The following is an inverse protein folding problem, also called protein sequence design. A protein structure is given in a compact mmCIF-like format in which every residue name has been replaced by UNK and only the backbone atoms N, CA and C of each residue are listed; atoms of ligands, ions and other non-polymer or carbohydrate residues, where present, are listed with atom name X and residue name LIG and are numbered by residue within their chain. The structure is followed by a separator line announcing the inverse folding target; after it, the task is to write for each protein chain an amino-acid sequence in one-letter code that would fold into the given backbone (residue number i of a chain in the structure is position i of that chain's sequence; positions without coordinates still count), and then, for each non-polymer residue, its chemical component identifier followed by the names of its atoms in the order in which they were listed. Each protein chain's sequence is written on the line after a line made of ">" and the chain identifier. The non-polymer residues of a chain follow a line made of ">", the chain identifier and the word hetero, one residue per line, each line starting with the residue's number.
data_IF_921605563044
#
_entry.id   IF_921605563044
#
_cell.length_a   1.000
_cell.length_b   1.000
_cell.length_c   1.000
_cell.angle_alpha   90.00
_cell.angle_beta   90.00
_cell.angle_gamma   90.00
#
_symmetry.space_group_name_H-M   'P 1'
#
loop_
_entity.id
_entity.type
_entity.pdbx_description
1 polymer ?
#
# COMPACT_ATOMS: atom_id res chain seq x y z
N UNK A 1 17.25 33.19 -30.88
CA UNK A 1 16.08 33.28 -30.17
C UNK A 1 15.41 31.63 -30.22
N UNK A 2 15.54 31.39 -28.31
CA UNK A 2 15.31 30.00 -28.50
C UNK A 2 13.88 29.57 -28.28
N UNK A 3 13.37 28.68 -29.41
CA UNK A 3 12.23 28.03 -29.56
C UNK A 3 12.63 26.75 -28.43
N UNK A 4 11.99 27.16 -27.38
CA UNK A 4 11.57 26.10 -26.30
C UNK A 4 10.42 24.97 -26.35
N UNK A 5 10.82 24.11 -27.01
CA UNK A 5 9.71 23.38 -27.63
C UNK A 5 9.33 22.73 -25.95
N UNK A 6 8.26 22.44 -25.19
CA UNK A 6 8.03 21.61 -23.92
C UNK A 6 8.23 20.06 -24.37
N UNK A 7 8.94 19.33 -23.65
CA UNK A 7 8.80 18.00 -23.92
C UNK A 7 7.55 16.69 -22.84
N UNK A 8 6.24 17.29 -23.20
CA UNK A 8 5.07 17.12 -22.58
C UNK A 8 4.46 15.85 -22.98
N UNK A 9 4.64 15.13 -24.22
CA UNK A 9 4.49 13.53 -24.52
C UNK A 9 4.87 12.45 -24.32
N UNK A 10 5.73 12.27 -23.47
CA UNK A 10 6.47 10.80 -22.62
C UNK A 10 4.95 10.25 -21.38
N UNK A 11 4.01 10.09 -22.05
CA UNK A 11 2.54 9.56 -21.46
C UNK A 11 3.01 7.85 -21.04
N UNK A 12 4.05 7.48 -21.58
CA UNK A 12 3.90 6.13 -21.66
C UNK A 12 5.08 5.54 -20.78
N UNK A 13 5.18 6.57 -19.30
CA UNK A 13 6.44 6.33 -18.63
C UNK A 13 5.71 5.41 -17.13
N UNK A 14 4.32 5.33 -16.72
CA UNK A 14 3.69 5.29 -15.51
C UNK A 14 3.59 3.28 -15.73
N UNK A 15 3.52 2.74 -16.30
CA UNK A 15 3.28 1.40 -15.63
C UNK A 15 4.64 0.66 -16.58
N UNK A 16 5.69 0.89 -15.65
CA UNK A 16 7.04 0.48 -15.19
C UNK A 16 6.47 -1.24 -15.15
N UNK A 17 6.90 -2.48 -15.83
CA UNK A 17 6.95 -4.11 -15.65
C UNK A 17 7.19 -4.10 -13.62
N UNK A 18 6.01 -4.32 -13.20
CA UNK A 18 6.07 -4.98 -11.70
C UNK A 18 7.84 -5.78 -11.47
N UNK A 19 8.75 -4.63 -11.41
CA UNK A 19 10.22 -5.64 -11.46
C UNK A 19 9.83 -7.12 -9.92
N UNK A 20 9.66 -8.03 -10.05
CA UNK A 20 9.77 -9.59 -9.23
C UNK A 20 10.84 -8.98 -8.53
N UNK A 21 10.63 -9.75 -7.42
CA UNK A 21 11.64 -9.44 -6.30
C UNK A 21 12.74 -10.48 -6.28
N UNK A 22 14.01 -10.31 -6.38
CA UNK A 22 15.26 -10.81 -7.00
C UNK A 22 14.99 -12.85 -6.04
N UNK A 23 15.02 -13.60 -6.83
CA UNK A 23 15.20 -14.65 -6.08
C UNK A 23 16.02 -15.13 -5.15
N UNK A 24 17.12 -14.40 -5.42
CA UNK A 24 17.60 -14.03 -4.11
C UNK A 24 17.59 -13.53 -2.66
N UNK A 25 16.36 -12.82 -3.20
CA UNK A 25 15.97 -12.08 -1.84
C UNK A 25 15.07 -13.02 -0.80
N UNK A 26 14.32 -14.17 -1.83
CA UNK A 26 13.86 -14.76 -1.53
C UNK A 26 14.16 -15.61 -0.39
N UNK A 27 15.18 -16.45 -0.79
CA UNK A 27 15.89 -17.36 -0.41
C UNK A 27 16.56 -16.55 0.63
N UNK A 28 16.99 -15.69 0.90
CA UNK A 28 17.42 -15.10 2.26
C UNK A 28 16.54 -14.44 3.69
N UNK A 29 15.90 -14.64 3.01
CA UNK A 29 14.65 -13.93 4.05
C UNK A 29 14.47 -15.16 4.43
N UNK A 30 14.00 -16.38 3.72
CA UNK A 30 13.53 -18.02 4.33
C UNK A 30 15.09 -18.44 5.27
N UNK A 31 16.49 -18.22 4.40
CA UNK A 31 16.99 -18.71 5.53
C UNK A 31 17.31 -17.84 7.07
N UNK A 32 17.14 -16.36 6.82
CA UNK A 32 17.39 -15.97 7.86
C UNK A 32 15.97 -16.28 8.95
N UNK A 33 15.14 -16.68 8.57
CA UNK A 33 13.82 -17.56 9.29
C UNK A 33 13.92 -18.69 9.50
N UNK A 34 14.41 -19.35 9.23
CA UNK A 34 14.75 -21.07 9.54
C UNK A 34 16.27 -20.87 10.60
N UNK A 35 17.15 -19.81 10.18
CA UNK A 35 18.39 -19.59 11.34
C UNK A 35 17.77 -19.03 12.19
N UNK A 36 16.69 -18.07 12.25
CA UNK A 36 15.85 -17.96 13.90
C UNK A 36 15.55 -18.71 14.52
N UNK A 37 14.56 -19.65 13.80
CA UNK A 37 13.84 -21.13 14.48
C UNK A 37 15.15 -21.78 15.09
N UNK A 38 15.91 -22.13 14.09
CA UNK A 38 16.99 -22.86 14.97
C UNK A 38 17.63 -22.29 15.95
N UNK A 39 18.26 -21.35 16.16
CA UNK A 39 18.58 -20.43 16.89
C UNK A 39 17.63 -20.15 18.49
N UNK A 40 16.43 -19.97 18.43
CA UNK A 40 15.45 -19.74 19.03
C UNK A 40 15.49 -20.68 20.13
N UNK A 41 15.53 -22.29 20.46
CA UNK A 41 15.91 -22.78 21.18
C UNK A 41 17.00 -23.14 21.84
N UNK A 42 17.92 -22.24 21.43
CA UNK A 42 19.32 -22.18 22.39
C UNK A 42 18.87 -21.42 23.36
N UNK A 43 18.13 -20.13 23.14
CA UNK A 43 17.62 -19.01 24.04
C UNK A 43 16.96 -19.88 25.01
N UNK A 44 16.43 -20.75 25.21
CA UNK A 44 15.48 -21.71 25.89
C UNK A 44 16.37 -23.25 26.87
N UNK A 45 17.99 -23.05 26.91
CA UNK A 45 18.54 -24.24 27.42
C UNK A 45 17.96 -25.35 26.78
N UNK A 46 17.59 -25.62 25.29
CA UNK A 46 17.16 -26.80 24.81
C UNK A 46 18.45 -27.16 23.99
N UNK A 47 18.48 -28.28 23.72
CA UNK A 47 19.06 -28.77 22.74
C UNK A 47 18.75 -28.10 21.14
N UNK A 48 19.98 -28.40 20.55
CA UNK A 48 19.89 -27.46 19.15
C UNK A 48 19.72 -28.45 18.10
N UNK A 49 18.29 -28.14 17.74
CA UNK A 49 17.13 -28.89 17.12
C UNK A 49 18.26 -29.37 15.52
N UNK A 50 19.28 -30.35 15.59
CA UNK A 50 20.08 -30.45 14.69
C UNK A 50 19.00 -30.74 13.12
N UNK A 51 17.93 -30.99 13.23
CA UNK A 51 17.20 -31.33 12.29
C UNK A 51 16.76 -30.18 11.74
N UNK A 52 16.69 -28.84 12.29
CA UNK A 52 16.10 -27.38 11.99
C UNK A 52 17.63 -26.70 11.33
N UNK A 53 18.87 -27.17 11.54
CA UNK A 53 19.78 -26.66 11.47
C UNK A 53 20.51 -27.50 9.99
N UNK A 54 20.19 -28.51 9.91
CA UNK A 54 20.29 -29.01 8.61
C UNK A 54 19.31 -28.77 7.63
N UNK A 55 18.19 -28.20 7.96
CA UNK A 55 16.58 -27.26 6.88
C UNK A 55 17.39 -25.81 6.30
N UNK A 56 17.95 -24.89 7.61
CA UNK A 56 18.70 -24.13 7.27
C UNK A 56 19.74 -24.41 6.39
N UNK A 57 20.55 -25.11 6.34
CA UNK A 57 21.78 -25.69 5.56
C UNK A 57 21.03 -25.72 4.31
N UNK A 58 20.50 -26.64 4.15
CA UNK A 58 19.60 -27.29 2.66
C UNK A 58 19.37 -25.92 1.47
N UNK A 59 18.02 -25.30 3.14
CA UNK A 59 17.55 -23.87 2.31
C UNK A 59 18.61 -22.86 1.99
N UNK A 60 20.13 -22.90 2.54
CA UNK A 60 20.93 -22.22 2.44
C UNK A 60 21.82 -22.25 1.34
N UNK A 61 22.04 -23.84 1.22
CA UNK A 61 22.61 -24.03 -0.31
C UNK A 61 21.38 -24.62 -1.34
N UNK A 62 20.40 -24.51 -1.17
CA UNK A 62 19.32 -24.45 -1.91
C UNK A 62 19.17 -23.05 -2.56
N UNK A 63 19.76 -21.88 -1.68
CA UNK A 63 19.72 -20.78 -2.14
C UNK A 63 20.34 -19.96 -2.80
N UNK A 64 21.68 -21.12 -2.54
CA UNK A 64 22.71 -20.53 -3.38
C UNK A 64 23.35 -21.28 -4.84
N UNK A 65 22.98 -22.49 -4.87
CA UNK A 65 23.25 -23.45 -5.74
C UNK A 65 22.20 -23.97 -6.70
N UNK A 66 21.22 -23.52 -6.70
CA UNK A 66 19.78 -24.19 -7.27
C UNK A 66 18.90 -22.67 -7.61
N UNK A 67 19.05 -21.91 -8.28
CA UNK A 67 18.28 -20.48 -8.39
C UNK A 67 17.51 -20.81 -9.23
N UNK A 68 17.39 -21.96 -10.78
CA UNK A 68 16.42 -22.38 -11.46
C UNK A 68 15.22 -23.38 -10.73
N UNK A 69 15.50 -23.85 -9.52
CA UNK A 69 14.69 -24.67 -9.10
C UNK A 69 13.74 -23.61 -8.13
N UNK A 70 14.09 -22.25 -7.22
CA UNK A 70 13.45 -21.35 -6.55
C UNK A 70 12.56 -20.75 -7.93
N UNK A 71 13.35 -20.44 -8.58
CA UNK A 71 12.24 -19.51 -9.78
C UNK A 71 10.60 -19.81 -9.99
N UNK A 72 10.12 -21.18 -9.96
CA UNK A 72 8.46 -21.30 -10.27
C UNK A 72 8.43 -21.35 -8.71
N UNK A 73 8.95 -21.41 -7.65
CA UNK A 73 8.56 -21.43 -6.08
C UNK A 73 8.44 -20.04 -6.17
N UNK A 74 9.42 -19.41 -6.46
CA UNK A 74 9.36 -17.53 -5.60
C UNK A 74 7.78 -17.31 -7.09
N UNK A 75 8.03 -17.37 -7.90
CA UNK A 75 6.70 -17.04 -8.98
C UNK A 75 5.27 -17.51 -8.55
N UNK A 76 5.07 -18.14 -7.59
CA UNK A 76 3.71 -18.92 -7.08
C UNK A 76 3.89 -18.49 -5.86
N UNK A 77 5.24 -17.96 -4.47
CA UNK A 77 5.01 -17.60 -3.56
C UNK A 77 4.90 -15.97 -3.91
N UNK A 78 5.01 -15.09 -5.10
CA UNK A 78 5.10 -13.59 -5.49
C UNK A 78 3.68 -13.80 -5.76
N UNK A 79 3.11 -14.52 -6.79
CA UNK A 79 1.27 -14.97 -6.96
C UNK A 79 0.38 -14.56 -5.91
N UNK A 80 1.18 -15.89 -4.82
CA UNK A 80 -0.05 -15.51 -3.59
C UNK A 80 0.52 -14.37 -2.44
N UNK A 81 0.91 -13.59 -2.95
CA UNK A 81 1.39 -12.75 -2.25
C UNK A 81 0.93 -11.68 -2.55
N UNK A 82 0.55 -11.27 -3.87
CA UNK A 82 0.12 -10.55 -4.91
C UNK A 82 -1.78 -10.68 -4.61
N UNK A 83 -2.14 -11.84 -4.33
CA UNK A 83 -3.93 -12.32 -4.51
C UNK A 83 -3.95 -11.64 -2.53
N UNK A 84 -3.12 -12.48 -1.78
CA UNK A 84 -3.25 -11.71 -0.48
C UNK A 84 -3.31 -10.24 -0.03
N UNK A 85 -2.57 -9.43 -1.10
CA UNK A 85 -2.59 -8.20 -1.00
C UNK A 85 -3.85 -7.66 -1.37
N UNK A 86 -4.14 -8.36 -2.95
CA UNK A 86 -5.29 -7.61 -3.31
C UNK A 86 -6.47 -7.88 -2.29
N UNK A 87 -6.68 -8.25 -1.02
CA UNK A 87 -7.27 -9.41 -0.30
C UNK A 87 -7.24 -7.92 1.36
N UNK A 88 -5.82 -7.84 1.70
CA UNK A 88 -5.25 -7.50 2.65
C UNK A 88 -5.58 -5.59 2.32
N UNK A 89 -5.24 -5.04 1.15
CA UNK A 89 -5.50 -3.58 0.91
C UNK A 89 -6.78 -3.03 1.31
N UNK A 90 -8.06 -3.79 1.07
CA UNK A 90 -9.39 -3.51 0.98
C UNK A 90 -10.04 -4.07 2.69
N UNK A 91 -9.37 -4.95 2.91
CA UNK A 91 -9.45 -5.17 4.68
C UNK A 91 -9.12 -3.57 4.79
N UNK A 92 -7.75 -4.05 5.12
CA UNK A 92 -7.20 -3.09 5.68
C UNK A 92 -7.87 -1.57 5.64
N UNK A 93 -8.36 -0.96 4.85
CA UNK A 93 -8.79 0.74 4.08
C UNK A 93 -9.98 0.27 4.61
N UNK A 94 -10.86 -1.08 4.75
CA UNK A 94 -12.25 -0.85 5.18
C UNK A 94 -12.17 -0.65 6.98
N UNK A 95 -11.13 -1.56 7.41
CA UNK A 95 -10.98 -1.55 9.03
C UNK A 95 -10.72 -0.25 9.74
N UNK A 96 -9.73 0.55 8.52
CA UNK A 96 -9.23 2.11 8.68
C UNK A 96 -10.34 2.76 8.54
N UNK A 97 -11.33 2.71 7.25
CA UNK A 97 -12.77 3.72 7.37
C UNK A 97 -13.47 3.61 9.02
N UNK A 98 -13.95 2.29 9.30
CA UNK A 98 -14.68 1.85 10.32
C UNK A 98 -14.00 2.49 11.87
N UNK A 99 -12.66 1.95 12.02
CA UNK A 99 -12.36 2.73 13.10
C UNK A 99 -11.34 4.15 13.19
N UNK A 100 -11.41 4.83 12.11
CA UNK A 100 -11.16 6.30 12.20
C UNK A 100 -12.20 6.77 11.24
N UNK A 101 -12.89 6.64 10.15
CA UNK A 101 -13.41 7.98 9.71
C UNK A 101 -14.75 7.42 10.10
N UNK A 102 -15.40 6.66 10.34
CA UNK A 102 -16.44 6.62 10.71
C UNK A 102 -16.99 7.15 12.18
N UNK A 103 -15.75 6.80 13.36
CA UNK A 103 -16.17 7.20 14.57
C UNK A 103 -16.11 8.78 14.69
N UNK A 104 -15.04 9.42 14.08
CA UNK A 104 -14.91 10.69 13.99
C UNK A 104 -16.08 11.57 13.14
N UNK A 105 -16.93 11.05 12.06
CA UNK A 105 -18.18 11.22 11.47
C UNK A 105 -19.19 11.20 12.44
N UNK A 106 -19.43 10.18 12.90
CA UNK A 106 -20.25 9.73 14.55
C UNK A 106 -19.73 11.15 15.47
N UNK A 107 -18.44 11.27 16.29
CA UNK A 107 -18.38 12.25 16.74
C UNK A 107 -18.74 13.78 16.25
N UNK A 108 -18.32 14.21 14.89
CA UNK A 108 -18.83 15.51 14.21
C UNK A 108 -20.51 15.27 14.68
N UNK A 109 -20.73 14.27 14.19
CA UNK A 109 -22.56 14.26 13.88
C UNK A 109 -23.30 14.48 15.60
N UNK A 110 -22.96 14.22 16.26
CA UNK A 110 -22.43 14.02 17.90
C UNK A 110 -22.85 15.45 18.85
N UNK A 111 -20.77 16.16 18.20
CA UNK A 111 -20.89 17.55 18.22
C UNK A 111 -22.45 18.70 17.65
N UNK A 112 -22.84 18.01 16.89
CA UNK A 112 -23.68 19.51 16.00
C UNK A 112 -23.22 19.34 14.82
N UNK A 113 -21.37 19.10 14.65
CA UNK A 113 -21.08 20.01 13.06
C UNK A 113 -21.49 19.32 11.64
N UNK A 114 -22.52 20.14 10.94
CA UNK A 114 -22.58 19.54 10.08
C UNK A 114 -21.97 19.95 8.86
N UNK A 115 -20.79 19.95 8.67
CA UNK A 115 -19.95 20.47 7.75
C UNK A 115 -20.85 21.10 5.95
N UNK A 116 -21.62 19.92 5.58
CA UNK A 116 -22.27 19.60 4.58
C UNK A 116 -23.59 20.54 4.44
N UNK A 117 -24.18 20.66 5.40
CA UNK A 117 -25.57 21.25 5.79
C UNK A 117 -26.25 20.03 5.58
N UNK A 118 -26.62 19.09 5.44
CA UNK A 118 -26.98 17.53 4.94
C UNK A 118 -28.34 17.83 5.29
N UNK A 119 -28.85 18.58 6.64
CA UNK A 119 -30.03 18.45 6.77
C UNK A 119 -31.06 20.15 6.11
N UNK A 120 -32.18 19.14 4.99
CA UNK A 120 -33.32 20.13 4.16
C UNK A 120 -33.66 20.83 5.22
N UNK A 121 -33.42 22.45 5.16
CA UNK A 121 -34.17 23.11 6.16
C UNK A 121 -35.72 23.54 5.49
N UNK A 122 -36.80 23.02 5.59
CA UNK A 122 -38.09 23.50 5.07
C UNK A 122 -38.69 24.67 5.05
N UNK A 123 -37.90 25.31 5.74
CA UNK A 123 -38.15 26.92 5.95
C UNK A 123 -37.21 27.70 5.16
N UNK A 124 -36.54 27.41 4.59
CA UNK A 124 -35.09 27.79 3.58
C UNK A 124 -35.84 28.36 2.27
N UNK A 125 -35.46 29.52 1.88
CA UNK A 125 -36.25 30.24 0.69
C UNK A 125 -34.95 29.86 -0.22
N UNK A 126 -33.57 29.95 -0.51
CA UNK A 126 -32.95 29.41 -0.69
C UNK A 126 -31.20 28.74 -0.07
N UNK A 127 -30.74 27.31 -0.52
CA UNK A 127 -29.47 27.21 -0.62
C UNK A 127 -28.63 27.59 -0.64
N UNK A 128 -28.62 28.56 -1.58
CA UNK A 128 -27.55 29.74 -2.17
C UNK A 128 -26.90 29.94 -1.12
N UNK A 129 -25.39 30.02 -1.19
CA UNK A 129 -24.43 30.55 -0.19
C UNK A 129 -24.05 31.84 -1.12
N UNK A 130 -24.68 32.96 -0.29
CA UNK A 130 -23.73 33.54 -0.97
C UNK A 130 -22.56 34.59 -0.48
N UNK A 131 -21.72 34.61 -1.45
CA UNK A 131 -20.37 34.51 -1.25
C UNK A 131 -19.55 35.93 -0.92
N UNK A 132 -19.13 36.43 0.29
CA UNK A 132 -18.87 37.64 0.70
C UNK A 132 -17.14 37.24 1.16
N UNK A 133 -16.03 38.01 0.09
CA UNK A 133 -15.75 38.86 -0.87
C UNK A 133 -16.66 37.73 -2.13
N UNK A 134 -17.43 38.72 -3.36
CA UNK A 134 -17.69 38.00 -4.56
C UNK A 134 -16.47 37.17 -5.08
N UNK A 135 -17.13 36.21 -5.55
CA UNK A 135 -15.74 35.16 -5.99
C UNK A 135 -14.63 35.88 -7.27
N UNK A 136 -13.33 35.63 -7.48
CA UNK A 136 -12.80 36.43 -8.66
C UNK A 136 -13.39 36.88 -9.77
N UNK A 137 -13.18 38.05 -10.00
CA UNK A 137 -14.20 38.70 -10.96
C UNK A 137 -13.78 37.55 -12.51
N UNK A 138 -14.69 37.89 -13.45
CA UNK A 138 -14.83 36.83 -14.46
C UNK A 138 -13.02 36.89 -15.34
N UNK A 139 -12.68 38.28 -15.48
CA UNK A 139 -11.32 38.21 -15.83
C UNK A 139 -10.06 38.00 -15.41
N UNK A 140 -10.53 36.66 -13.98
CA UNK A 140 -9.16 36.44 -13.46
C UNK A 140 -8.69 34.77 -14.25
N UNK A 141 -9.83 34.60 -15.15
CA UNK A 141 -9.20 33.10 -15.85
C UNK A 141 -9.09 33.19 -17.29
N UNK A 142 -7.28 33.48 -17.09
CA UNK A 142 -7.08 33.86 -18.38
C UNK A 142 -6.80 32.88 -19.66
N UNK A 143 -7.00 31.89 -19.25
CA UNK A 143 -6.96 30.47 -19.89
C UNK A 143 -8.16 29.87 -19.77
N UNK A 144 -9.43 29.87 -20.22
CA UNK A 144 -10.51 28.96 -19.99
C UNK A 144 -10.76 27.78 -21.40
N UNK A 145 -9.97 27.73 -22.18
CA UNK A 145 -9.80 26.99 -23.52
C UNK A 145 -8.54 26.37 -23.31
#
# INVERSE_FOLDING_TARGET
>A
MSTNGSPILDGEALTGPVAMGSERSFGLVFAAVFAIIALWPLKAGGEMRLWALGAAAAFLLAALVVPRVLRPLNLVWFKFGLVLHCVVTPLVMGLLFFLTVTPVGMLMRATGKDPMRLKRDPAATSYWIMRTPPGPAPDSMKNQF
#
